data_IF_778722896181
#
_entry.id   IF_778722896181
#
_cell.length_a   1.000
_cell.length_b   1.000
_cell.length_c   1.000
_cell.angle_alpha   90.00
_cell.angle_beta   90.00
_cell.angle_gamma   90.00
#
_symmetry.space_group_name_H-M   'P 1'
#
loop_
_entity.id
_entity.type
_entity.pdbx_description
1 polymer ?
#
# COMPACT_ATOMS: atom_id res chain seq x y z
N UNK A 1 9.24 8.78 -7.00
CA UNK A 1 9.67 8.07 -5.76
C UNK A 1 10.69 8.65 -5.31
N UNK A 2 10.07 10.04 -4.34
CA UNK A 2 10.69 11.19 -3.52
C UNK A 2 9.66 11.40 -2.25
N UNK A 3 9.39 10.40 -2.02
CA UNK A 3 8.16 11.15 -0.67
C UNK A 3 8.49 9.67 0.16
N UNK A 4 9.21 8.52 0.45
CA UNK A 4 9.38 7.63 1.40
C UNK A 4 10.72 8.17 1.81
N UNK A 5 11.77 8.81 1.55
CA UNK A 5 13.02 9.08 2.29
C UNK A 5 13.24 10.24 2.41
N UNK A 6 12.78 11.41 2.15
CA UNK A 6 12.56 12.77 2.91
C UNK A 6 12.53 13.02 4.55
N UNK A 7 13.51 12.50 5.19
CA UNK A 7 13.92 13.17 6.44
C UNK A 7 13.91 12.06 7.50
N UNK A 8 14.17 10.67 7.03
CA UNK A 8 14.48 9.06 8.08
C UNK A 8 15.75 8.53 7.12
N UNK A 9 16.53 8.20 8.12
CA UNK A 9 18.13 7.54 7.90
C UNK A 9 17.55 6.62 7.36
N UNK A 10 18.84 6.36 6.31
CA UNK A 10 18.92 5.11 5.33
C UNK A 10 18.56 3.40 5.60
N UNK A 11 18.10 3.73 7.38
CA UNK A 11 17.28 2.23 7.13
C UNK A 11 16.16 1.79 7.48
N UNK A 12 15.15 3.12 7.03
CA UNK A 12 13.55 2.55 6.80
C UNK A 12 13.80 1.59 5.48
N UNK A 13 13.40 0.49 5.96
CA UNK A 13 13.34 -0.51 5.22
C UNK A 13 11.97 -0.63 5.08
N UNK A 14 11.49 -0.79 3.57
CA UNK A 14 9.89 -1.22 3.30
C UNK A 14 9.93 -2.55 3.46
N UNK A 15 9.73 -3.26 3.83
CA UNK A 15 9.47 -4.57 4.38
C UNK A 15 8.50 -5.25 3.15
N UNK A 16 8.56 -6.62 2.80
CA UNK A 16 7.51 -6.71 1.73
C UNK A 16 6.98 -8.46 1.87
N UNK A 17 6.01 -8.80 2.48
CA UNK A 17 5.66 -10.08 3.36
C UNK A 17 4.85 -11.39 1.41
N UNK A 18 4.71 -12.29 1.24
CA UNK A 18 3.74 -12.55 0.61
C UNK A 18 3.91 -14.25 1.04
N UNK A 19 2.38 -14.00 1.62
CA UNK A 19 1.37 -15.42 1.98
C UNK A 19 0.82 -16.10 1.15
N UNK A 20 0.56 -17.45 0.56
CA UNK A 20 0.30 -18.14 -0.32
C UNK A 20 -0.69 -18.98 0.72
N UNK A 21 -2.27 -18.56 1.05
CA UNK A 21 -3.33 -19.33 1.85
C UNK A 21 -3.75 -20.33 0.87
N UNK A 22 -4.15 -21.65 1.31
CA UNK A 22 -4.81 -22.89 0.68
C UNK A 22 -6.39 -22.91 0.41
N UNK A 23 -6.77 -22.31 1.54
CA UNK A 23 -8.28 -22.68 1.87
C UNK A 23 -8.92 -21.11 2.46
N UNK A 24 -9.63 -20.25 1.81
CA UNK A 24 -9.68 -20.19 -0.03
C UNK A 24 -8.34 -20.34 -0.26
N UNK A 25 -7.81 -20.46 -1.86
CA UNK A 25 -6.93 -20.29 -2.11
C UNK A 25 -6.92 -18.58 -2.34
N UNK A 26 -5.58 -18.08 -1.75
CA UNK A 26 -5.39 -16.42 -2.15
C UNK A 26 -4.07 -16.23 -1.97
N UNK A 27 -3.31 -15.32 -2.97
CA UNK A 27 -2.72 -14.14 -2.26
C UNK A 27 -2.43 -13.30 -1.84
N UNK A 28 -1.96 -13.28 -0.67
CA UNK A 28 -2.04 -12.11 0.23
C UNK A 28 -0.18 -11.41 0.32
N UNK A 29 -0.51 -10.23 -0.02
CA UNK A 29 1.02 -9.37 -0.22
C UNK A 29 0.85 -8.05 0.96
N UNK A 30 1.92 -8.12 1.71
CA UNK A 30 1.55 -7.39 2.97
C UNK A 30 3.03 -6.11 2.68
N UNK A 31 2.76 -4.92 2.91
CA UNK A 31 3.54 -3.40 2.58
C UNK A 31 4.04 -2.99 3.86
N UNK A 32 5.02 -2.92 4.33
CA UNK A 32 5.29 -2.56 5.82
C UNK A 32 5.71 -1.15 5.37
N UNK A 33 5.85 0.01 5.98
CA UNK A 33 6.63 1.31 5.89
C UNK A 33 6.66 2.31 7.02
N UNK A 34 7.34 2.91 7.86
CA UNK A 34 7.63 3.80 8.89
C UNK A 34 7.14 5.06 8.37
N UNK A 35 6.69 5.44 7.53
CA UNK A 35 6.18 6.51 7.42
C UNK A 35 4.99 7.44 8.07
N UNK A 36 4.50 8.42 7.78
CA UNK A 36 3.55 9.32 8.78
C UNK A 36 2.09 8.80 7.83
N UNK A 37 1.64 8.27 8.94
CA UNK A 37 -0.02 7.24 8.48
C UNK A 37 -0.61 8.89 7.70
N UNK A 38 -1.94 7.83 6.73
CA UNK A 38 -2.79 9.05 5.97
C UNK A 38 -3.77 8.35 5.30
N UNK A 39 -4.88 8.90 5.46
CA UNK A 39 -5.89 8.82 5.21
C UNK A 39 -6.33 7.39 3.72
N UNK A 40 -6.21 6.59 3.95
CA UNK A 40 -6.21 5.35 2.83
C UNK A 40 -7.70 5.85 2.34
N UNK A 41 -8.49 5.59 3.01
CA UNK A 41 -10.17 5.42 2.55
C UNK A 41 -10.39 6.52 1.39
N UNK A 42 -9.68 8.00 1.69
CA UNK A 42 -9.84 9.04 1.13
C UNK A 42 -9.30 8.99 0.07
N UNK A 43 -8.39 8.83 0.09
CA UNK A 43 -7.22 8.39 -1.01
C UNK A 43 -7.69 7.34 -2.14
N UNK A 44 -8.31 6.10 -1.76
CA UNK A 44 -9.06 4.99 -2.58
C UNK A 44 -9.96 5.62 -3.43
N UNK A 45 -10.51 6.01 -2.62
CA UNK A 45 -12.17 6.91 -3.42
C UNK A 45 -12.10 8.10 -4.20
N UNK A 46 -10.33 9.42 -4.20
CA UNK A 46 -10.21 10.22 -4.89
C UNK A 46 -9.99 9.53 -6.22
N UNK A 47 -11.01 9.93 -7.06
CA UNK A 47 -10.47 9.66 -8.78
C UNK A 47 -8.79 10.34 -8.88
N UNK A 48 -8.24 9.72 -9.64
CA UNK A 48 -6.96 10.63 -9.49
C UNK A 48 -7.16 11.29 -10.94
N UNK A 49 -7.78 12.77 -10.87
CA UNK A 49 -7.69 13.74 -11.83
C UNK A 49 -6.49 14.65 -12.17
N UNK A 50 -5.27 13.34 -11.22
CA UNK A 50 -4.03 14.48 -12.02
C UNK A 50 -3.84 14.07 -13.32
N UNK A 51 -2.66 14.77 -13.91
CA UNK A 51 -2.59 14.19 -15.32
C UNK A 51 -1.00 13.62 -15.33
N UNK A 52 -1.00 12.78 -16.30
CA UNK A 52 -0.14 11.23 -16.17
C UNK A 52 1.54 11.62 -15.69
N UNK A 53 1.64 13.30 -15.47
CA UNK A 53 2.94 13.71 -15.12
C UNK A 53 3.00 14.02 -13.96
N UNK A 54 2.16 14.21 -13.14
CA UNK A 54 2.07 15.13 -11.39
C UNK A 54 1.48 13.56 -10.69
N UNK A 55 1.48 12.72 -11.03
CA UNK A 55 0.57 11.68 -10.53
C UNK A 55 1.62 10.79 -10.05
N UNK A 56 2.81 11.06 -8.99
CA UNK A 56 3.63 10.60 -8.41
C UNK A 56 3.04 9.15 -7.54
N UNK A 57 1.82 9.61 -6.93
CA UNK A 57 1.56 8.60 -6.05
C UNK A 57 0.07 7.88 -6.31
N UNK A 58 -0.40 7.96 -7.25
CA UNK A 58 -1.98 7.64 -7.20
C UNK A 58 -2.22 6.72 -8.19
N UNK A 59 -1.37 6.47 -9.19
CA UNK A 59 -1.85 5.04 -9.79
C UNK A 59 -1.37 3.96 -9.24
N UNK A 60 -0.17 3.49 -8.49
CA UNK A 60 -0.24 2.51 -7.69
C UNK A 60 -1.30 1.82 -7.09
N UNK A 61 -1.86 2.73 -6.53
CA UNK A 61 -3.26 2.40 -5.66
C UNK A 61 -4.27 1.99 -6.41
N UNK A 62 -4.59 2.79 -7.69
CA UNK A 62 -5.40 2.62 -8.48
C UNK A 62 -5.34 1.28 -9.23
N UNK A 63 -4.16 1.01 -9.87
CA UNK A 63 -3.65 -0.49 -9.99
C UNK A 63 -4.22 -1.57 -9.04
N UNK A 64 -3.73 -1.43 -7.74
CA UNK A 64 -4.00 -2.08 -6.92
C UNK A 64 -5.04 -2.38 -6.44
N UNK A 65 -6.45 -1.24 -6.35
CA UNK A 65 -7.87 -1.51 -6.75
C UNK A 65 -8.47 -2.57 -7.58
N UNK A 66 -8.02 -2.21 -8.58
CA UNK A 66 -8.73 -2.89 -10.04
C UNK A 66 -8.05 -4.64 -10.17
N UNK A 67 -7.25 -5.00 -9.25
CA UNK A 67 -6.20 -6.24 -9.22
C UNK A 67 -6.86 -6.86 -7.96
N UNK A 68 -6.82 -6.60 -6.67
CA UNK A 68 -7.18 -6.59 -5.93
C UNK A 68 -8.74 -7.19 -5.40
N UNK A 69 -8.97 -8.67 -4.43
CA UNK A 69 -10.37 -8.70 -4.17
C UNK A 69 -10.23 -7.68 -2.61
N UNK A 70 -9.35 -8.31 -1.67
CA UNK A 70 -9.41 -6.79 -0.94
C UNK A 70 -8.47 -6.02 -0.84
N UNK A 71 -8.04 -5.12 -0.61
CA UNK A 71 -7.20 -3.79 -0.05
C UNK A 71 -7.85 -3.14 1.04
N UNK A 72 -6.62 -2.91 1.91
CA UNK A 72 -6.83 -2.16 3.22
C UNK A 72 -5.57 -1.40 3.77
N UNK A 73 -5.57 -0.45 4.94
CA UNK A 73 -4.13 -0.05 4.85
C UNK A 73 -4.51 0.17 6.75
N UNK A 74 -3.32 -0.40 7.69
CA UNK A 74 -3.94 -0.10 8.97
C UNK A 74 -2.36 0.98 9.47
N UNK A 75 -2.49 1.36 10.17
CA UNK A 75 -1.46 1.59 11.65
C UNK A 75 -1.11 0.53 12.68
N UNK A 76 0.06 0.21 12.57
CA UNK A 76 -0.07 -0.95 13.76
C UNK A 76 0.08 -0.09 15.19
N UNK A 77 0.62 -0.70 16.35
CA UNK A 77 0.67 -0.50 17.55
C UNK A 77 2.67 -0.01 17.76
N UNK A 78 3.22 -0.70 16.55
CA UNK A 78 4.60 -0.02 16.85
C UNK A 78 4.78 0.73 15.58
N UNK A 79 3.94 1.63 15.53
CA UNK A 79 4.20 2.80 14.84
C UNK A 79 4.68 2.27 13.04
N UNK A 80 4.29 1.47 12.71
CA UNK A 80 4.73 1.10 11.15
C UNK A 80 2.79 1.28 10.94
N UNK A 81 3.10 1.24 9.72
CA UNK A 81 1.85 1.34 8.87
C UNK A 81 1.94 0.05 7.76
N UNK A 82 0.94 -0.71 7.37
CA UNK A 82 0.81 -1.74 6.81
C UNK A 82 -0.21 -1.52 5.39
N UNK A 83 -0.15 -2.14 4.06
CA UNK A 83 -0.80 -2.05 3.04
C UNK A 83 -0.96 -3.57 3.06
N UNK A 84 -2.17 -4.10 2.80
CA UNK A 84 -2.47 -6.02 2.50
C UNK A 84 -3.63 -5.33 1.38
N UNK A 85 -2.77 -6.55 0.90
CA UNK A 85 -3.64 -6.65 -0.93
C UNK A 85 -3.63 -8.15 -0.86
N UNK A 86 -5.08 -8.32 -1.09
CA UNK A 86 -5.35 -10.14 -1.17
C UNK A 86 -6.35 -10.04 -2.46
N UNK A 87 -5.82 -11.33 -3.27
CA UNK A 87 -6.34 -12.01 -4.19
C UNK A 87 -6.81 -13.02 -4.01
N UNK A 88 -8.13 -13.26 -4.10
CA UNK A 88 -8.88 -15.02 -4.54
C UNK A 88 -8.24 -15.01 -6.07
N UNK A 89 -8.42 -16.94 -5.77
CA UNK A 89 -8.00 -17.36 -7.22
C UNK A 89 -8.46 -19.05 -7.17
#
# INVERSE_FOLDING_TARGET
MKYAHKDLPPSVSIEVEVILGQSPQRLEIRVWDSGAPFDFERRLRTPSSLPADQAEGGRGLAIMQKIADKLSYTRMDDNRNCLTIVKFY
#
